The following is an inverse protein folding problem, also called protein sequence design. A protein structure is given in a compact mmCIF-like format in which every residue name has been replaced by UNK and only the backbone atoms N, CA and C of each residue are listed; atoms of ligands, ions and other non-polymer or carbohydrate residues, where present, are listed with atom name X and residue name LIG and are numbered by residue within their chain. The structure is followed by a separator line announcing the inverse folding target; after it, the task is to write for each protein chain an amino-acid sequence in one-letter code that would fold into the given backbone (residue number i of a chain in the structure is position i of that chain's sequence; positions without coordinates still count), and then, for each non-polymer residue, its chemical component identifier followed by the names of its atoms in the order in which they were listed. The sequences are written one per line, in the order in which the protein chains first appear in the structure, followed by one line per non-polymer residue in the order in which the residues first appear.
data_IF_634185994177
#
_entry.id   IF_634185994177
#
_cell.length_a   1.000
_cell.length_b   1.000
_cell.length_c   1.000
_cell.angle_alpha   90.00
_cell.angle_beta   90.00
_cell.angle_gamma   90.00
#
_symmetry.space_group_name_H-M   'P 1'
#
loop_
_entity.id
_entity.type
_entity.pdbx_description
1 polymer ?
#
# COMPACT_ATOMS: atom_id res chain seq x y z
N UNK A 1 -89.69 31.18 8.65
CA UNK A 1 -90.30 31.53 7.27
C UNK A 1 -89.28 32.54 6.92
N UNK A 2 -88.92 32.52 5.63
CA UNK A 2 -88.74 33.27 4.61
C UNK A 2 -86.76 33.53 4.96
N UNK A 3 -86.09 33.30 4.28
CA UNK A 3 -85.45 33.59 2.83
C UNK A 3 -85.46 34.63 2.53
N UNK A 4 -83.95 35.05 2.19
CA UNK A 4 -83.66 35.44 0.88
C UNK A 4 -82.10 35.76 1.05
N UNK A 5 -81.39 35.04 0.12
CA UNK A 5 -79.80 35.23 -0.31
C UNK A 5 -80.12 36.11 -1.73
N UNK A 6 -78.69 36.65 -2.23
CA UNK A 6 -77.48 36.66 -2.05
C UNK A 6 -76.75 37.78 -3.14
N UNK A 7 -75.67 38.17 -2.80
CA UNK A 7 -74.84 38.75 -3.99
C UNK A 7 -74.39 39.78 -3.54
N UNK A 8 -72.49 40.05 -3.85
CA UNK A 8 -71.71 39.23 -5.28
C UNK A 8 -70.65 40.11 -5.00
N UNK A 9 -70.08 39.31 -4.55
CA UNK A 9 -68.07 39.81 -4.32
C UNK A 9 -67.47 39.40 -5.46
N UNK A 10 -66.92 39.85 -6.47
CA UNK A 10 -66.24 39.88 -7.55
C UNK A 10 -64.98 39.79 -6.62
N UNK A 11 -64.23 38.57 -6.81
CA UNK A 11 -62.81 38.28 -6.54
C UNK A 11 -61.94 38.52 -7.91
N UNK A 12 -61.17 39.14 -7.93
CA UNK A 12 -60.11 39.80 -8.98
C UNK A 12 -58.87 38.74 -8.47
N UNK A 13 -58.94 37.87 -10.45
CA UNK A 13 -57.75 36.55 -10.48
C UNK A 13 -56.68 37.29 -10.72
N UNK A 14 -56.04 36.70 -9.87
CA UNK A 14 -54.39 36.78 -10.17
C UNK A 14 -53.74 35.22 -10.67
N UNK A 15 -53.42 35.51 -11.74
CA UNK A 15 -52.96 33.97 -12.69
C UNK A 15 -51.93 33.65 -11.49
N UNK A 16 -52.04 31.91 -11.31
CA UNK A 16 -51.23 31.08 -10.42
C UNK A 16 -50.18 30.96 -11.40
N UNK A 17 -48.59 30.65 -10.88
CA UNK A 17 -47.58 30.75 -11.69
C UNK A 17 -47.88 28.77 -12.15
N UNK A 18 -47.29 28.42 -12.78
CA UNK A 18 -47.55 26.99 -13.31
C UNK A 18 -46.71 26.14 -12.26
N UNK A 19 -47.53 25.13 -11.88
CA UNK A 19 -46.62 23.70 -11.51
C UNK A 19 -45.89 23.59 -12.44
N UNK A 20 -44.17 23.55 -12.28
CA UNK A 20 -43.11 22.99 -13.00
C UNK A 20 -42.69 22.00 -12.00
N UNK A 21 -43.65 20.67 -12.59
CA UNK A 21 -43.41 19.20 -12.57
C UNK A 21 -41.58 19.10 -12.13
N UNK A 22 -41.56 18.85 -10.80
CA UNK A 22 -39.94 17.93 -10.69
C UNK A 22 -39.69 17.03 -11.80
N UNK A 23 -39.09 16.70 -12.28
CA UNK A 23 -38.56 15.35 -12.69
C UNK A 23 -37.40 15.08 -11.77
N UNK A 24 -38.08 14.25 -10.60
CA UNK A 24 -36.65 13.84 -9.59
C UNK A 24 -35.83 13.32 -10.65
N UNK A 25 -34.82 13.71 -11.06
CA UNK A 25 -33.58 13.46 -11.20
C UNK A 25 -33.14 12.91 -9.74
N UNK A 26 -33.16 11.60 -9.51
CA UNK A 26 -32.46 10.61 -8.68
C UNK A 26 -31.12 10.90 -9.06
N UNK A 27 -30.27 11.82 -8.93
CA UNK A 27 -29.27 12.37 -8.13
C UNK A 27 -28.01 11.23 -7.72
N UNK A 28 -28.37 9.53 -8.41
CA UNK A 28 -27.54 8.79 -7.60
C UNK A 28 -26.12 9.54 -7.20
N UNK A 29 -26.54 9.54 -5.73
CA UNK A 29 -24.61 10.22 -5.45
C UNK A 29 -23.75 8.82 -5.19
N UNK A 30 -23.25 8.82 -6.35
CA UNK A 30 -22.36 8.35 -6.44
C UNK A 30 -21.15 8.54 -5.19
N UNK A 31 -21.41 7.70 -4.45
CA UNK A 31 -20.63 8.06 -2.93
C UNK A 31 -19.11 7.44 -3.62
N UNK A 32 -18.41 8.65 -3.14
CA UNK A 32 -16.82 8.09 -3.55
C UNK A 32 -16.43 7.10 -2.91
N UNK A 33 -14.98 6.40 -3.90
CA UNK A 33 -14.76 4.85 -4.05
C UNK A 33 -14.17 5.03 -2.16
N UNK A 34 -14.53 4.58 -1.35
CA UNK A 34 -14.08 4.46 -0.37
C UNK A 34 -12.91 3.47 0.11
N UNK A 35 -12.13 3.84 -0.50
CA UNK A 35 -10.33 3.29 -0.48
C UNK A 35 -9.93 3.03 0.72
N UNK A 36 -10.40 1.71 0.97
CA UNK A 36 -10.08 0.69 2.58
C UNK A 36 -8.78 0.99 3.32
N UNK A 37 -8.82 2.34 4.26
CA UNK A 37 -7.41 2.06 5.18
C UNK A 37 -7.82 1.35 6.13
N UNK A 38 -8.40 0.40 5.97
CA UNK A 38 -8.89 -0.11 7.88
C UNK A 38 -8.49 -1.47 6.94
N UNK A 39 -9.35 -2.27 6.05
CA UNK A 39 -9.40 -3.26 5.01
C UNK A 39 -8.13 -3.97 4.66
N UNK A 40 -6.77 -3.19 4.25
CA UNK A 40 -5.54 -3.48 4.13
C UNK A 40 -4.59 -3.87 6.05
N UNK A 41 -5.35 -3.08 6.38
CA UNK A 41 -4.83 -3.28 7.85
C UNK A 41 -5.08 -4.15 8.67
N UNK A 42 -6.05 -4.48 8.68
CA UNK A 42 -6.80 -5.62 9.36
C UNK A 42 -6.14 -7.37 8.07
N UNK A 43 -6.15 -7.26 6.92
CA UNK A 43 -5.87 -8.42 5.92
C UNK A 43 -4.75 -8.47 6.39
N UNK A 44 -3.57 -7.57 6.06
CA UNK A 44 -2.19 -7.68 6.78
C UNK A 44 -1.99 -8.31 7.77
N UNK A 45 -2.46 -7.95 8.81
CA UNK A 45 -2.79 -8.12 10.17
C UNK A 45 -2.50 -10.25 10.40
N UNK A 46 -3.77 -10.36 9.90
CA UNK A 46 -3.67 -11.88 9.46
C UNK A 46 -2.78 -12.81 8.78
N UNK A 47 -1.65 -12.18 7.66
CA UNK A 47 -0.66 -13.03 7.74
C UNK A 47 0.30 -13.03 8.85
N UNK A 48 0.16 -12.56 10.05
CA UNK A 48 1.44 -12.76 11.07
C UNK A 48 0.54 -13.74 11.98
N UNK A 49 -0.82 -13.99 11.94
CA UNK A 49 -1.42 -14.65 12.70
C UNK A 49 -1.15 -16.56 12.94
N UNK A 50 -0.54 -16.53 11.72
CA UNK A 50 -0.29 -18.19 11.16
C UNK A 50 1.01 -17.78 11.54
N UNK A 51 2.03 -17.37 10.72
CA UNK A 51 3.13 -17.55 10.72
C UNK A 51 3.75 -16.05 11.29
N UNK A 52 4.80 -15.89 12.11
CA UNK A 52 5.24 -14.20 12.55
C UNK A 52 6.29 -14.66 12.14
N UNK A 53 7.18 -15.01 10.95
CA UNK A 53 8.53 -14.58 10.50
C UNK A 53 8.15 -13.52 9.32
N UNK A 54 9.12 -12.63 9.34
CA UNK A 54 9.71 -11.15 8.83
C UNK A 54 9.34 -11.79 7.04
N UNK A 55 8.55 -10.46 7.03
CA UNK A 55 8.04 -10.77 5.25
C UNK A 55 9.31 -9.94 4.10
N UNK A 56 10.03 -10.08 3.46
CA UNK A 56 10.87 -9.34 2.19
C UNK A 56 10.43 -9.29 1.33
N UNK A 57 9.73 -7.99 1.26
CA UNK A 57 8.80 -7.65 0.01
C UNK A 57 10.03 -7.10 -0.94
N UNK A 58 9.96 -7.77 -2.66
CA UNK A 58 10.93 -7.37 -3.88
C UNK A 58 10.20 -7.00 -4.43
N UNK A 59 10.79 -6.39 -5.82
CA UNK A 59 10.59 -5.99 -7.68
C UNK A 59 11.11 -7.39 -8.05
N UNK A 60 9.91 -8.29 -8.69
CA UNK A 60 10.56 -9.19 -9.38
C UNK A 60 10.27 -9.06 -10.89
N UNK A 61 10.54 -7.74 -11.15
CA UNK A 61 11.26 -7.77 -12.48
C UNK A 61 12.40 -6.80 -12.20
N UNK A 62 13.48 -6.67 -11.00
CA UNK A 62 14.35 -6.19 -10.86
C UNK A 62 15.57 -7.32 -10.79
N UNK A 63 16.30 -7.65 -11.44
CA UNK A 63 17.58 -8.39 -11.56
C UNK A 63 18.16 -8.75 -9.99
N UNK A 64 18.67 -7.23 -9.60
CA UNK A 64 19.63 -7.00 -8.47
C UNK A 64 19.03 -7.31 -7.36
N UNK A 65 17.35 -6.99 -7.46
CA UNK A 65 16.12 -7.32 -6.02
C UNK A 65 16.55 -9.07 -6.22
N UNK A 66 16.11 -9.85 -7.45
CA UNK A 66 16.26 -11.29 -7.69
C UNK A 66 17.30 -12.06 -7.01
N UNK A 67 18.26 -11.31 -7.00
CA UNK A 67 19.52 -11.56 -6.97
C UNK A 67 19.77 -12.05 -5.43
N UNK A 68 19.11 -10.51 -4.65
CA UNK A 68 19.00 -10.42 -3.47
C UNK A 68 17.75 -11.51 -2.50
N UNK A 69 17.60 -11.65 -3.45
CA UNK A 69 16.10 -13.12 -2.78
C UNK A 69 16.76 -14.34 -2.56
N UNK A 70 17.89 -14.08 -4.07
CA UNK A 70 18.74 -15.68 -4.38
C UNK A 70 19.81 -15.49 -3.09
N UNK A 71 20.30 -14.56 -2.69
CA UNK A 71 21.04 -14.26 -1.53
C UNK A 71 20.68 -14.82 -0.24
N UNK A 72 19.53 -14.09 0.11
CA UNK A 72 19.11 -14.75 1.29
C UNK A 72 18.32 -15.53 1.33
N UNK A 73 18.09 -16.32 0.85
CA UNK A 73 17.47 -17.91 0.62
C UNK A 73 18.48 -18.81 0.42
N UNK A 74 19.73 -18.64 -0.03
CA UNK A 74 20.63 -19.21 0.30
C UNK A 74 21.32 -18.99 1.45
N UNK A 75 21.47 -18.03 2.67
CA UNK A 75 22.05 -17.79 3.80
C UNK A 75 21.15 -17.66 4.61
N UNK A 76 19.61 -18.18 4.19
CA UNK A 76 18.68 -18.54 5.68
C UNK A 76 18.23 -19.95 5.70
N UNK A 77 19.19 -20.63 6.60
CA UNK A 77 19.40 -22.19 6.36
C UNK A 77 17.84 -22.50 7.31
N UNK A 78 17.15 -21.30 8.17
CA UNK A 78 16.35 -21.87 9.08
C UNK A 78 14.50 -21.27 8.20
N UNK A 79 14.89 -21.20 7.29
CA UNK A 79 13.69 -20.19 6.44
C UNK A 79 13.25 -19.29 7.38
N UNK A 80 14.09 -18.14 8.18
CA UNK A 80 13.43 -17.24 8.74
C UNK A 80 12.88 -16.39 8.42
N UNK A 81 13.35 -16.03 6.87
CA UNK A 81 12.42 -14.86 6.24
C UNK A 81 11.46 -15.47 5.05
N UNK A 82 10.38 -14.82 4.99
CA UNK A 82 9.49 -14.72 4.15
C UNK A 82 9.66 -14.38 2.44
N UNK A 83 9.41 -14.43 1.21
CA UNK A 83 9.71 -13.75 0.74
C UNK A 83 8.19 -13.77 0.02
N UNK A 84 7.75 -12.09 -0.83
CA UNK A 84 6.60 -11.65 -1.40
C UNK A 84 6.67 -10.68 -2.67
N UNK A 85 6.19 -10.76 -3.55
CA UNK A 85 6.35 -9.95 -4.45
C UNK A 85 5.57 -8.24 -4.49
N UNK A 86 6.73 -7.40 -4.87
CA UNK A 86 5.27 -6.07 -4.71
C UNK A 86 4.54 -5.95 -5.69
N UNK A 87 4.62 -7.00 -6.99
CA UNK A 87 3.41 -6.78 -7.73
C UNK A 87 2.22 -8.11 -7.37
N UNK A 88 2.49 -8.49 -6.90
CA UNK A 88 1.27 -9.48 -5.76
C UNK A 88 0.26 -8.27 -5.23
N UNK A 89 -1.11 -8.92 -4.79
CA UNK A 89 -2.04 -8.28 -4.29
C UNK A 89 -1.61 -8.18 -2.46
N UNK A 90 -1.01 -9.15 -2.38
CA UNK A 90 -0.55 -9.50 -0.92
C UNK A 90 0.77 -8.51 -0.68
N UNK A 91 1.17 -8.51 -1.52
CA UNK A 91 2.76 -7.61 -1.29
C UNK A 91 2.22 -5.71 -1.51
N UNK A 92 1.11 -5.34 -2.18
CA UNK A 92 0.63 -4.09 -2.72
C UNK A 92 0.24 -3.58 -1.00
N UNK A 93 -0.68 -4.87 -0.52
CA UNK A 93 -1.37 -4.56 0.94
C UNK A 93 -0.54 -4.26 1.89
N UNK A 94 0.52 -5.16 2.05
CA UNK A 94 2.14 -5.09 2.99
C UNK A 94 3.06 -3.83 2.46
N UNK A 95 3.02 -3.10 1.51
CA UNK A 95 3.59 -2.37 1.61
C UNK A 95 2.96 -0.87 1.87
N UNK A 96 1.56 -0.83 1.62
CA UNK A 96 0.61 0.24 2.15
C UNK A 96 0.82 0.46 3.76
N UNK A 97 0.98 -1.08 4.13
CA UNK A 97 1.00 -1.16 5.48
C UNK A 97 2.34 -0.50 5.96
N UNK A 98 3.21 -0.08 5.43
CA UNK A 98 4.71 0.28 5.49
C UNK A 98 4.62 1.40 5.61
N UNK A 99 3.44 2.36 5.34
CA UNK A 99 3.13 4.10 4.78
C UNK A 99 3.46 4.27 3.75
N UNK A 100 3.99 3.15 2.61
CA UNK A 100 4.16 4.00 1.32
C UNK A 100 2.92 3.65 0.37
N UNK A 101 3.05 4.58 -0.85
CA UNK A 101 2.27 3.88 -2.19
C UNK A 101 2.43 2.68 -2.72
N UNK A 102 1.62 1.93 -2.97
CA UNK A 102 1.45 0.51 -3.74
C UNK A 102 2.28 0.40 -5.11
N UNK A 103 2.41 1.72 -5.54
CA UNK A 103 3.48 1.43 -6.52
C UNK A 103 4.84 1.79 -6.52
N UNK A 104 5.21 2.03 -5.19
CA UNK A 104 7.05 2.40 -4.92
C UNK A 104 7.79 1.14 -4.70
N UNK A 105 8.02 0.62 -6.03
CA UNK A 105 9.04 -0.47 -6.16
C UNK A 105 10.26 -0.04 -5.88
N UNK A 106 10.54 0.98 -5.55
CA UNK A 106 11.60 1.69 -5.64
C UNK A 106 12.85 0.96 -4.51
N UNK A 107 12.50 0.57 -3.75
CA UNK A 107 13.01 -0.19 -2.37
C UNK A 107 12.89 -1.16 -1.86
N UNK A 108 13.79 -2.14 -1.01
CA UNK A 108 13.30 -3.48 -0.51
C UNK A 108 13.10 -3.06 0.83
N UNK A 109 11.34 -3.83 1.16
CA UNK A 109 10.93 -2.91 2.42
C UNK A 109 10.87 -5.18 3.21
N UNK A 110 11.16 -4.53 4.57
CA UNK A 110 10.94 -5.99 5.38
C UNK A 110 10.32 -5.64 6.14
N UNK A 111 8.88 -6.65 5.83
CA UNK A 111 7.56 -6.62 7.22
C UNK A 111 7.60 -6.69 8.29
N UNK A 112 7.72 -6.68 9.65
CA UNK A 112 7.18 -7.35 10.48
C UNK A 112 6.40 -7.21 11.21
N UNK A 113 5.32 -8.62 12.32
CA UNK A 113 4.15 -7.79 12.59
C UNK A 113 3.31 -7.11 13.17
N UNK A 114 4.75 -6.11 13.55
CA UNK A 114 4.66 -4.93 14.18
C UNK A 114 5.06 -3.74 13.84
N UNK A 115 6.13 -3.52 12.69
CA UNK A 115 7.06 -2.72 12.08
C UNK A 115 7.13 -3.11 10.86
N UNK A 116 7.59 -2.16 9.79
CA UNK A 116 8.51 -1.81 9.00
C UNK A 116 9.54 -1.61 8.62
N UNK A 117 10.28 -2.14 8.12
CA UNK A 117 11.71 -1.36 8.07
C UNK A 117 12.17 -1.07 5.98
N UNK A 118 12.67 -0.30 5.72
CA UNK A 118 13.02 0.13 4.40
C UNK A 118 14.08 1.05 3.97
N UNK A 119 14.17 0.68 2.74
CA UNK A 119 15.95 0.73 2.04
C UNK A 119 17.11 0.12 3.40
N UNK A 120 18.04 0.89 3.57
CA UNK A 120 19.77 0.75 4.01
C UNK A 120 18.91 -0.34 5.12
N UNK A 121 17.75 0.26 6.41
CA UNK A 121 17.15 -0.60 7.59
C UNK A 121 16.66 -1.64 7.13
N UNK A 122 16.12 -1.75 6.25
CA UNK A 122 15.31 -3.17 5.81
C UNK A 122 16.46 -3.58 5.58
N UNK A 123 17.53 -3.72 4.85
CA UNK A 123 19.08 -4.65 4.56
C UNK A 123 19.49 -5.04 5.47
N UNK A 124 19.59 -4.12 6.99
CA UNK A 124 20.53 -4.19 7.73
C UNK A 124 19.98 -5.82 8.77
N UNK A 125 18.46 -5.37 8.77
CA UNK A 125 17.50 -6.05 9.56
C UNK A 125 17.37 -7.31 8.87
N UNK A 126 16.83 -7.68 7.43
CA UNK A 126 17.66 -8.81 7.20
C UNK A 126 18.95 -9.62 7.36
N UNK A 127 20.26 -9.12 6.87
CA UNK A 127 21.03 -9.18 7.79
C UNK A 127 21.47 -10.00 9.20
N UNK A 128 20.11 -9.38 10.13
CA UNK A 128 20.38 -10.07 11.31
C UNK A 128 19.62 -11.54 11.11
N UNK A 129 18.17 -11.56 10.53
CA UNK A 129 17.46 -12.91 10.18
C UNK A 129 18.57 -14.21 9.48
N UNK A 130 19.74 -13.79 9.01
CA UNK A 130 19.91 -14.78 7.54
C UNK A 130 21.60 -15.42 8.57
N UNK A 131 22.16 -16.52 8.75
CA UNK A 131 23.01 -17.16 9.01
C UNK A 131 24.18 -16.44 9.15
N UNK A 132 25.29 -17.08 10.16
CA UNK A 132 26.38 -15.78 10.47
C UNK A 132 27.24 -16.04 9.22
N UNK A 133 28.02 -14.60 8.81
CA UNK A 133 28.69 -14.18 9.62
C UNK A 133 27.80 -12.59 9.39
N UNK A 134 26.34 -12.58 8.73
CA UNK A 134 25.72 -11.51 8.57
C UNK A 134 25.40 -10.36 9.59
N UNK A 135 25.02 -11.01 10.77
CA UNK A 135 24.48 -10.43 11.94
C UNK A 135 25.20 -9.70 12.48
N UNK A 136 26.62 -10.08 12.00
CA UNK A 136 27.73 -9.22 13.19
C UNK A 136 28.73 -8.37 12.25
N UNK A 137 28.13 -8.33 11.21
CA UNK A 137 28.43 -7.11 9.45
C UNK A 137 27.29 -6.11 9.93
N UNK A 138 26.08 -6.99 10.30
CA UNK A 138 24.67 -5.74 10.61
C UNK A 138 25.57 -4.99 11.82
N UNK A 139 25.44 -5.35 12.95
CA UNK A 139 25.75 -5.13 14.39
C UNK A 139 27.03 -4.00 13.65
N UNK A 140 28.07 -4.27 12.96
CA UNK A 140 28.80 -3.21 12.91
C UNK A 140 28.48 -1.95 11.65
N UNK A 141 27.97 -2.60 11.05
CA UNK A 141 26.94 -0.97 10.05
C UNK A 141 26.00 -0.69 10.89
N UNK A 142 25.51 -0.46 11.82
CA UNK A 142 24.76 0.15 12.52
C UNK A 142 25.22 1.18 12.72
N UNK A 143 26.52 1.42 12.95
CA UNK A 143 27.39 2.31 13.20
C UNK A 143 27.52 3.36 12.29
N UNK A 144 27.47 2.85 11.20
CA UNK A 144 27.51 4.22 10.01
C UNK A 144 25.92 4.59 10.26
N UNK A 145 26.28 6.16 9.81
CA UNK A 145 24.98 7.37 10.22
C UNK A 145 23.84 6.51 9.07
N UNK A 146 22.81 7.54 9.09
CA UNK A 146 21.77 6.46 8.41
C UNK A 146 22.15 7.31 7.17
N UNK A 147 22.22 9.06 6.89
CA UNK A 147 22.90 9.45 5.89
C UNK A 147 23.65 8.74 4.72
N UNK A 148 24.60 8.34 5.24
CA UNK A 148 25.82 7.68 4.47
C UNK A 148 25.22 6.42 3.72
N UNK A 149 24.01 5.97 4.64
CA UNK A 149 24.34 4.31 4.16
C UNK A 149 22.69 4.12 3.67
N UNK A 150 22.11 5.75 3.40
CA UNK A 150 20.77 5.27 2.87
C UNK A 150 21.40 6.36 1.14
N UNK A 151 22.39 6.75 1.43
CA UNK A 151 23.14 7.70 0.35
C UNK A 151 23.69 6.33 -0.45
N UNK A 152 24.10 5.17 0.00
CA UNK A 152 24.89 4.91 -0.83
C UNK A 152 23.56 3.50 -1.08
N UNK A 153 22.22 3.41 -0.46
CA UNK A 153 21.25 2.76 -0.81
C UNK A 153 21.07 3.59 -1.98
N UNK A 154 20.35 4.39 -2.02
CA UNK A 154 19.75 5.26 -2.88
C UNK A 154 20.99 5.15 -4.49
N UNK A 155 22.19 4.86 -3.82
CA UNK A 155 22.70 5.40 -5.42
C UNK A 155 22.95 3.83 -6.43
N UNK A 156 22.55 2.85 -5.35
CA UNK A 156 22.45 1.82 -5.92
C UNK A 156 20.94 1.07 -6.74
N UNK A 157 19.93 1.88 -5.83
CA UNK A 157 18.50 1.79 -5.96
C UNK A 157 18.61 2.34 -7.25
N UNK A 158 18.88 4.02 -7.59
CA UNK A 158 18.80 4.63 -8.87
C UNK A 158 19.36 3.76 -9.87
N UNK A 159 20.34 3.10 -9.57
CA UNK A 159 21.23 2.90 -10.93
C UNK A 159 20.72 1.29 -11.09
N UNK A 160 19.64 0.48 -10.54
CA UNK A 160 19.74 -0.92 -10.55
C UNK A 160 19.83 -1.22 -11.93
N UNK A 161 18.42 -0.73 -12.65
CA UNK A 161 17.76 -0.92 -14.01
C UNK A 161 18.78 -0.80 -15.00
N UNK A 162 20.15 0.47 -14.67
CA UNK A 162 21.14 0.29 -15.64
C UNK A 162 22.16 -0.49 -15.51
N UNK A 163 22.27 -0.91 -14.28
CA UNK A 163 23.71 -1.75 -14.63
C UNK A 163 23.26 -3.30 -14.28
N UNK A 164 21.98 -3.85 -13.71
CA UNK A 164 22.20 -4.85 -13.90
C UNK A 164 20.79 -5.06 -14.43
N UNK A 165 19.93 -4.29 -15.60
CA UNK A 165 18.77 -4.91 -16.44
C UNK A 165 17.42 -5.27 -15.64
N UNK A 166 16.63 -5.62 -16.34
CA UNK A 166 14.81 -6.10 -16.45
C UNK A 166 14.77 -7.73 -16.01
N UNK A 167 14.10 -8.28 -15.59
CA UNK A 167 13.80 -9.55 -16.19
C UNK A 167 12.43 -9.18 -16.94
N UNK A 168 11.99 -10.12 -18.09
CA UNK A 168 10.85 -10.03 -18.62
C UNK A 168 9.94 -10.91 -17.82
N UNK A 169 9.98 -11.63 -16.60
CA UNK A 169 9.12 -12.53 -15.98
C UNK A 169 10.00 -12.48 -14.64
N UNK A 170 8.52 -12.47 -13.96
CA UNK A 170 9.12 -13.59 -12.31
C UNK A 170 9.88 -14.26 -12.51
N UNK A 171 10.56 -14.85 -12.12
CA UNK A 171 12.12 -16.15 -12.30
C UNK A 171 11.19 -16.62 -10.69
N UNK A 172 10.80 -15.98 -9.34
CA UNK A 172 10.89 -16.40 -8.50
C UNK A 172 9.28 -16.86 -7.53
#
# INVERSE_FOLDING_TARGET
MALLAPGGCARICVPRPAHVRQRGATFATLSPPRGHAGDWVEATSSFFEQDTRPIMLFDGVCNLCNGGVRFVRGNDRNGSIRFEALQSEAGKNLLMRSGRAPDDISSVVLVEKDRAYIKSEAVLKIMEYIDLPFPQLAFFLQFVPLFIRDFAYDNVANNRYTIFGRSESCEI
#
